data_IF_774317616695
#
_entry.id   IF_774317616695
#
_cell.length_a   1.000
_cell.length_b   1.000
_cell.length_c   1.000
_cell.angle_alpha   90.00
_cell.angle_beta   90.00
_cell.angle_gamma   90.00
#
_symmetry.space_group_name_H-M   'P 1'
#
loop_
_entity.id
_entity.type
_entity.pdbx_description
1 polymer ?
#
# COMPACT_ATOMS: atom_id res chain seq x y z
N UNK A 1 -15.09 -39.39 1.74
CA UNK A 1 -15.78 -38.72 1.96
C UNK A 1 -14.29 -37.55 2.24
N UNK A 2 -12.79 -37.86 1.82
CA UNK A 2 -12.35 -37.12 1.94
C UNK A 2 -11.66 -36.21 1.46
N UNK A 3 -11.69 -36.88 -0.11
CA UNK A 3 -11.28 -36.64 -1.75
C UNK A 3 -11.90 -35.27 -2.59
N UNK A 4 -13.55 -34.98 -1.68
CA UNK A 4 -13.98 -34.13 -2.20
C UNK A 4 -13.69 -32.52 -1.61
N UNK A 5 -13.16 -32.33 -0.62
CA UNK A 5 -13.27 -31.34 0.16
C UNK A 5 -11.36 -30.78 -0.09
N UNK A 6 -10.65 -31.95 -0.27
CA UNK A 6 -8.86 -31.89 -0.91
C UNK A 6 -9.27 -31.32 -2.49
N UNK A 7 -9.84 -31.38 -3.47
CA UNK A 7 -10.36 -30.33 -4.68
C UNK A 7 -10.80 -29.04 -4.45
N UNK A 8 -12.00 -29.33 -3.63
CA UNK A 8 -12.27 -27.76 -3.21
C UNK A 8 -11.56 -26.85 -2.94
N UNK A 9 -10.45 -27.04 -1.62
CA UNK A 9 -9.69 -26.16 -1.16
C UNK A 9 -8.55 -26.14 -2.71
N UNK A 10 -8.47 -27.20 -3.11
CA UNK A 10 -7.29 -26.78 -4.49
C UNK A 10 -7.40 -25.42 -5.08
N UNK A 11 -9.27 -25.98 -5.75
CA UNK A 11 -9.71 -24.73 -6.78
C UNK A 11 -9.76 -23.56 -6.03
N UNK A 12 -10.31 -22.93 -5.06
CA UNK A 12 -10.12 -21.94 -4.20
C UNK A 12 -8.67 -21.55 -3.82
N UNK A 13 -8.12 -22.38 -4.02
CA UNK A 13 -6.64 -21.44 -3.72
C UNK A 13 -5.47 -21.21 -4.80
N UNK A 14 -6.24 -21.91 -6.16
CA UNK A 14 -6.18 -21.37 -7.28
C UNK A 14 -6.44 -19.98 -8.47
N UNK A 15 -7.90 -19.86 -7.62
CA UNK A 15 -8.39 -18.81 -7.40
C UNK A 15 -8.45 -17.13 -6.76
N UNK A 16 -7.65 -17.74 -5.94
CA UNK A 16 -6.87 -16.87 -4.81
C UNK A 16 -5.61 -16.45 -5.84
N UNK A 17 -4.99 -17.08 -5.99
CA UNK A 17 -3.42 -17.36 -6.67
C UNK A 17 -3.72 -16.62 -7.77
N UNK A 18 -5.34 -16.45 -8.67
CA UNK A 18 -5.28 -15.94 -10.07
C UNK A 18 -6.04 -14.00 -9.37
N UNK A 19 -6.71 -13.93 -8.28
CA UNK A 19 -6.52 -12.42 -8.21
C UNK A 19 -5.51 -12.04 -7.54
N UNK A 20 -4.05 -12.50 -7.16
CA UNK A 20 -3.28 -12.11 -6.70
C UNK A 20 -2.20 -11.22 -8.25
N UNK A 21 -2.76 -12.05 -9.29
CA UNK A 21 -2.09 -12.46 -10.46
C UNK A 21 -2.73 -10.96 -10.77
N UNK A 22 -3.67 -10.59 -10.64
CA UNK A 22 -4.76 -10.14 -11.94
C UNK A 22 -5.10 -8.51 -11.36
N UNK A 23 -4.52 -8.69 -9.80
CA UNK A 23 -4.54 -7.17 -9.07
C UNK A 23 -2.71 -6.57 -8.60
N UNK A 24 -2.26 -7.28 -9.72
CA UNK A 24 -0.53 -7.18 -9.81
C UNK A 24 0.45 -7.31 -8.58
N UNK A 25 -0.16 -7.88 -7.55
CA UNK A 25 0.57 -8.08 -6.50
C UNK A 25 1.75 -9.08 -6.84
N UNK A 26 3.04 -8.16 -6.80
CA UNK A 26 4.72 -9.47 -7.69
C UNK A 26 4.88 -9.82 -6.83
N UNK A 27 4.33 -9.93 -5.80
CA UNK A 27 5.48 -10.17 -4.36
C UNK A 27 4.48 -12.25 -3.82
N UNK A 28 5.39 -13.12 -4.71
CA UNK A 28 5.20 -14.86 -4.55
C UNK A 28 5.38 -14.81 -2.94
N UNK A 29 5.88 -14.41 -2.54
CA UNK A 29 5.31 -14.74 -0.68
C UNK A 29 4.30 -14.20 0.14
N UNK A 30 3.14 -13.60 -0.75
CA UNK A 30 2.13 -12.83 -0.43
C UNK A 30 1.45 -14.02 -0.60
N UNK A 31 0.97 -14.87 0.57
CA UNK A 31 -0.41 -15.99 0.26
C UNK A 31 -2.00 -15.40 0.77
N UNK A 32 -2.83 -14.88 -0.38
CA UNK A 32 -4.13 -14.61 0.20
C UNK A 32 -4.52 -15.67 0.75
N UNK A 33 -5.93 -15.84 1.79
CA UNK A 33 -6.37 -16.76 2.58
C UNK A 33 -7.91 -16.66 2.61
N UNK A 34 -8.17 -15.22 2.08
CA UNK A 34 -10.00 -15.07 1.99
C UNK A 34 -10.00 -13.70 1.33
N UNK A 35 -11.46 -13.37 1.08
CA UNK A 35 -11.64 -12.41 0.45
C UNK A 35 -13.30 -12.30 1.60
N UNK A 36 -13.38 -10.62 1.58
CA UNK A 36 -14.83 -10.53 1.91
C UNK A 36 -15.09 -9.41 1.72
N UNK A 37 -16.15 -9.02 1.07
CA UNK A 37 -16.94 -7.81 0.50
C UNK A 37 -18.15 -7.06 2.10
N UNK A 38 -17.33 -6.22 2.48
CA UNK A 38 -17.62 -5.56 3.62
C UNK A 38 -19.00 -4.25 3.22
N UNK A 39 -19.33 -4.74 2.19
CA UNK A 39 -20.59 -3.43 1.59
C UNK A 39 -19.71 -2.17 0.75
N UNK A 40 -19.04 -1.39 2.16
CA UNK A 40 -18.45 -0.21 1.79
C UNK A 40 -17.19 -0.47 0.96
N UNK A 41 -16.42 -1.47 1.03
CA UNK A 41 -15.01 -1.98 0.43
C UNK A 41 -14.85 -3.03 0.46
N UNK A 42 -13.75 -3.40 -0.18
CA UNK A 42 -12.98 -4.64 -0.27
C UNK A 42 -12.18 -5.15 0.74
N UNK A 43 -12.09 -6.58 1.29
CA UNK A 43 -11.44 -7.18 2.10
C UNK A 43 -10.24 -8.04 1.39
N UNK A 44 -8.80 -8.16 1.24
CA UNK A 44 -8.55 -9.11 0.72
C UNK A 44 -7.38 -9.76 2.35
N UNK A 45 -7.76 -10.35 2.74
CA UNK A 45 -6.64 -11.39 4.16
C UNK A 45 -5.73 -11.84 3.31
N UNK A 46 -4.56 -12.13 4.20
CA UNK A 46 -3.61 -13.04 3.80
C UNK A 46 -2.15 -12.35 4.52
N UNK A 47 -1.07 -13.54 4.25
CA UNK A 47 0.00 -13.43 5.12
C UNK A 47 1.29 -13.55 4.42
N UNK A 48 2.23 -12.79 4.60
CA UNK A 48 3.36 -12.52 4.06
C UNK A 48 4.11 -13.56 4.88
N UNK A 49 4.69 -14.98 4.35
CA UNK A 49 5.71 -15.50 4.74
C UNK A 49 7.12 -16.11 4.02
N UNK A 50 8.44 -16.24 4.15
CA UNK A 50 9.33 -16.64 3.28
C UNK A 50 10.21 -17.66 4.26
N UNK A 51 11.22 -17.96 3.49
CA UNK A 51 12.67 -18.72 4.42
C UNK A 51 13.09 -17.24 5.56
N UNK A 52 13.97 -17.75 6.77
CA UNK A 52 14.02 -16.73 7.71
C UNK A 52 15.38 -16.39 7.09
N UNK A 53 15.57 -14.80 7.07
CA UNK A 53 16.76 -14.28 6.43
C UNK A 53 17.73 -14.55 7.46
N UNK A 54 19.43 -13.91 7.25
CA UNK A 54 20.33 -13.64 8.12
C UNK A 54 19.83 -12.90 9.18
N UNK A 55 20.54 -12.30 10.27
CA UNK A 55 20.46 -11.58 11.39
C UNK A 55 20.90 -10.37 10.64
N UNK A 56 20.15 -9.08 10.96
CA UNK A 56 20.58 -7.75 10.36
C UNK A 56 21.90 -7.63 11.06
N UNK A 57 21.73 -7.55 12.73
CA UNK A 57 23.04 -7.33 13.47
C UNK A 57 24.03 -8.42 13.70
N UNK A 58 24.28 -9.80 14.11
CA UNK A 58 24.91 -10.51 14.52
C UNK A 58 25.12 -11.52 13.00
N UNK A 59 24.57 -11.54 11.87
CA UNK A 59 24.48 -12.29 10.81
C UNK A 59 24.55 -14.18 11.09
N UNK A 60 23.96 -14.23 12.41
CA UNK A 60 23.45 -15.65 12.36
C UNK A 60 22.17 -15.99 12.09
N UNK A 61 21.80 -17.10 12.59
CA UNK A 61 20.76 -17.67 11.74
C UNK A 61 19.26 -17.20 12.16
N UNK A 62 18.37 -17.15 11.60
CA UNK A 62 17.04 -16.33 12.32
C UNK A 62 16.04 -17.87 12.07
N UNK A 63 15.60 -17.95 12.80
CA UNK A 63 14.32 -18.69 12.72
C UNK A 63 12.74 -17.82 12.75
N UNK A 64 11.67 -18.91 11.74
CA UNK A 64 10.33 -18.05 12.04
C UNK A 64 9.83 -18.74 13.15
N UNK A 65 8.65 -17.07 13.84
CA UNK A 65 8.75 -16.97 15.23
C UNK A 65 6.92 -17.54 14.98
N UNK A 66 6.39 -16.27 15.09
CA UNK A 66 4.77 -16.08 14.96
C UNK A 66 4.77 -14.70 13.66
N UNK A 67 3.47 -14.34 13.90
CA UNK A 67 2.76 -13.22 12.55
C UNK A 67 2.35 -11.92 13.45
N UNK A 68 2.66 -10.85 12.99
CA UNK A 68 2.33 -10.01 13.55
C UNK A 68 0.88 -9.89 13.48
N UNK A 69 0.36 -9.09 14.15
CA UNK A 69 -1.11 -8.14 13.80
C UNK A 69 -1.17 -7.92 12.31
N UNK A 70 -2.07 -8.03 11.87
CA UNK A 70 -2.55 -7.96 10.31
C UNK A 70 -2.74 -6.39 10.06
N UNK A 71 -1.71 -6.01 9.31
CA UNK A 71 -1.74 -4.59 8.31
C UNK A 71 -2.87 -4.09 7.77
N UNK A 72 -3.52 -3.19 7.92
CA UNK A 72 -4.15 -2.24 6.66
C UNK A 72 -3.33 -2.06 6.06
N UNK A 73 -3.54 -2.41 4.93
CA UNK A 73 -2.76 -1.56 3.72
C UNK A 73 -3.82 -1.42 2.56
N UNK A 74 -4.14 -0.10 2.30
CA UNK A 74 -4.93 0.74 1.23
C UNK A 74 -4.28 0.18 -0.34
N UNK A 75 -5.15 -0.13 -1.10
CA UNK A 75 -4.92 -0.56 -2.12
C UNK A 75 -5.88 -0.13 -3.51
N UNK A 76 -5.19 -0.43 -4.64
CA UNK A 76 -6.12 0.47 -5.98
C UNK A 76 -7.12 -0.32 -5.79
N UNK A 77 -8.53 -0.16 -5.75
CA UNK A 77 -9.94 0.36 -6.10
C UNK A 77 -10.38 -0.89 -7.24
N UNK A 78 -10.66 -1.93 -6.85
CA UNK A 78 -11.14 -3.11 -7.87
C UNK A 78 -12.46 -2.88 -8.18
N UNK A 79 -13.29 -3.19 -9.32
CA UNK A 79 -14.54 -3.37 -9.45
C UNK A 79 -15.56 -1.82 -9.33
N UNK A 80 -14.76 -0.88 -8.85
CA UNK A 80 -15.48 0.34 -8.26
C UNK A 80 -15.44 1.08 -6.86
N UNK A 81 -14.78 -0.39 -5.98
CA UNK A 81 -15.01 -0.52 -4.53
C UNK A 81 -13.74 -0.30 -4.39
N UNK A 82 -12.97 0.83 -2.94
CA UNK A 82 -11.80 0.49 -2.45
C UNK A 82 -11.40 -0.72 -1.91
N UNK A 83 -10.26 -0.88 -1.69
CA UNK A 83 -9.69 -2.64 -1.64
C UNK A 83 -8.42 -2.31 -0.87
N UNK A 84 -8.89 -2.81 0.74
CA UNK A 84 -7.83 -2.90 1.67
C UNK A 84 -7.55 -4.34 1.65
N UNK A 85 -5.63 -4.53 1.88
CA UNK A 85 -5.00 -5.77 1.75
C UNK A 85 -4.44 -5.87 3.28
N UNK A 86 -5.10 -6.95 4.35
CA UNK A 86 -5.42 -6.90 5.72
C UNK A 86 -4.17 -8.04 5.77
N UNK A 87 -3.02 -7.70 5.45
CA UNK A 87 -1.36 -8.33 5.97
C UNK A 87 -1.17 -8.84 7.29
N UNK A 88 -0.58 -10.02 7.21
CA UNK A 88 -0.45 -10.69 8.85
C UNK A 88 1.21 -10.63 8.29
N UNK A 89 2.33 -9.82 8.82
CA UNK A 89 3.65 -10.17 7.95
C UNK A 89 4.14 -11.40 9.08
N UNK A 90 4.86 -12.47 8.77
CA UNK A 90 6.19 -13.11 9.54
C UNK A 90 7.12 -12.45 10.41
N UNK A 91 7.09 -12.77 11.55
CA UNK A 91 8.71 -12.23 12.30
C UNK A 91 9.56 -13.68 12.73
N UNK A 92 10.80 -13.17 12.59
CA UNK A 92 11.56 -14.07 12.66
C UNK A 92 12.54 -13.32 14.03
N UNK A 93 13.26 -14.59 14.96
CA UNK A 93 13.77 -14.60 15.83
C UNK A 93 15.38 -15.05 15.76
N UNK A 94 16.32 -14.33 16.12
CA UNK A 94 17.51 -14.50 15.77
C UNK A 94 17.68 -15.86 17.14
N UNK A 95 18.43 -17.14 17.06
CA UNK A 95 18.95 -17.88 17.55
C UNK A 95 20.05 -17.31 18.69
N UNK A 96 21.15 -16.75 18.17
CA UNK A 96 22.08 -16.56 18.65
C UNK A 96 21.95 -15.06 19.58
N UNK A 97 21.74 -13.76 19.38
CA UNK A 97 21.49 -12.46 19.93
C UNK A 97 20.11 -12.30 20.20
N UNK A 98 19.09 -12.92 19.84
CA UNK A 98 17.69 -12.97 20.72
C UNK A 98 17.11 -11.59 19.76
N UNK A 99 17.20 -10.54 18.65
CA UNK A 99 16.70 -9.88 17.72
C UNK A 99 15.31 -10.45 17.19
N UNK A 100 14.50 -9.51 16.56
CA UNK A 100 13.79 -9.96 16.39
C UNK A 100 14.10 -8.87 15.23
N UNK A 101 13.15 -9.76 13.97
CA UNK A 101 13.08 -8.98 12.52
C UNK A 101 11.81 -9.44 11.79
N UNK A 102 10.95 -8.25 11.03
CA UNK A 102 9.47 -8.97 10.45
C UNK A 102 9.73 -8.97 9.11
N UNK A 103 9.38 -9.61 8.59
CA UNK A 103 9.45 -9.86 6.57
C UNK A 103 8.67 -8.68 6.39
N UNK A 104 9.46 -8.15 4.85
CA UNK A 104 9.27 -6.96 4.32
C UNK A 104 8.93 -7.52 2.95
N UNK A 105 8.43 -6.76 2.09
CA UNK A 105 7.41 -7.08 1.25
C UNK A 105 7.92 -5.45 0.20
N UNK A 106 7.92 -5.94 -1.03
CA UNK A 106 7.81 -4.55 -1.80
C UNK A 106 6.64 -4.21 -2.21
N UNK A 107 5.17 -4.59 -1.86
CA UNK A 107 3.98 -3.82 -1.47
C UNK A 107 4.18 -2.62 -0.89
N UNK A 108 5.08 -2.58 0.16
CA UNK A 108 4.59 -1.38 1.29
C UNK A 108 6.48 -1.13 1.43
N UNK A 109 6.52 -0.19 1.06
CA UNK A 109 8.08 0.64 1.85
C UNK A 109 7.98 0.26 3.57
N UNK A 110 9.40 -0.05 3.95
CA UNK A 110 9.39 -0.34 5.38
C UNK A 110 9.12 0.60 5.86
N UNK A 111 8.24 0.67 7.21
CA UNK A 111 7.50 1.42 8.13
C UNK A 111 6.70 2.13 7.60
N UNK A 112 5.98 2.00 6.44
CA UNK A 112 5.02 2.80 5.20
C UNK A 112 3.81 1.95 5.78
N UNK A 113 2.27 2.45 5.71
CA UNK A 113 0.91 1.31 5.47
C UNK A 113 0.44 1.67 4.24
N UNK A 114 1.02 2.53 3.41
CA UNK A 114 0.12 3.15 2.03
C UNK A 114 1.17 2.09 0.94
N UNK A 115 0.25 1.31 0.31
CA UNK A 115 0.91 0.51 -1.04
C UNK A 115 1.80 1.41 -1.93
N UNK A 116 2.83 1.35 -2.71
CA UNK A 116 3.58 1.43 -3.40
C UNK A 116 2.55 2.20 -4.54
N UNK A 117 1.72 0.82 -5.19
CA UNK A 117 0.58 1.06 -6.11
C UNK A 117 0.08 2.46 -5.66
N UNK A 118 -0.72 2.51 -4.69
CA UNK A 118 -1.53 3.33 -4.04
C UNK A 118 -0.64 5.01 -4.35
N UNK A 119 0.69 5.05 -3.78
CA UNK A 119 1.61 6.19 -3.50
C UNK A 119 1.57 6.58 -5.34
N UNK A 120 1.82 5.82 -5.98
CA UNK A 120 1.99 6.09 -7.50
C UNK A 120 0.60 7.28 -8.17
N UNK A 121 -0.46 6.19 -7.95
CA UNK A 121 -1.94 6.52 -8.17
C UNK A 121 -2.51 8.04 -7.47
N UNK A 122 -1.75 8.43 -6.00
CA UNK A 122 -2.17 9.78 -5.52
C UNK A 122 -0.98 10.72 -6.23
N UNK A 123 0.16 10.67 -7.26
CA UNK A 123 1.09 11.25 -7.68
C UNK A 123 0.28 11.49 -8.81
N UNK A 124 -0.45 10.21 -9.56
CA UNK A 124 -0.83 10.64 -11.10
C UNK A 124 -2.49 11.89 -10.51
N UNK A 125 -3.24 10.95 -9.95
CA UNK A 125 -4.45 12.24 -9.78
C UNK A 125 -3.98 13.29 -9.44
N UNK A 126 -2.86 13.53 -8.84
CA UNK A 126 -2.46 15.54 -8.14
C UNK A 126 -2.18 15.65 -9.42
N UNK A 127 -1.49 15.00 -10.94
CA UNK A 127 -1.13 16.05 -11.89
C UNK A 127 -2.50 15.93 -12.71
N UNK A 128 -3.73 15.23 -12.87
CA UNK A 128 -4.65 15.59 -13.16
C UNK A 128 -6.00 16.78 -12.56
N UNK A 129 -4.80 17.59 -11.75
CA UNK A 129 -5.40 18.30 -11.21
C UNK A 129 -7.00 17.95 -9.99
N UNK A 130 -6.84 16.64 -9.57
CA UNK A 130 -8.10 16.39 -8.78
C UNK A 130 -8.10 16.62 -7.40
N UNK A 131 -9.15 17.01 -6.75
CA UNK A 131 -9.40 17.86 -5.73
C UNK A 131 -8.78 16.33 -4.34
N UNK A 132 -8.36 17.05 -3.45
CA UNK A 132 -7.17 16.07 -2.47
C UNK A 132 -8.51 15.27 -2.04
N UNK A 133 -10.02 15.46 -1.36
CA UNK A 133 -10.59 15.05 -0.35
C UNK A 133 -11.02 13.92 -1.28
N UNK A 134 -11.10 13.87 -2.74
CA UNK A 134 -11.70 13.24 -3.72
C UNK A 134 -10.80 11.93 -3.83
N UNK A 135 -9.54 12.52 -3.77
CA UNK A 135 -8.50 11.21 -3.77
C UNK A 135 -8.58 10.51 -2.94
N UNK A 136 -8.17 11.53 -1.31
CA UNK A 136 -8.57 10.82 -0.41
C UNK A 136 -9.42 9.33 -0.40
N UNK A 137 -10.66 9.95 -0.28
CA UNK A 137 -11.96 9.31 -0.48
C UNK A 137 -11.65 8.06 -1.50
N UNK A 138 -11.60 7.86 -2.59
CA UNK A 138 -11.23 7.12 -3.26
C UNK A 138 -10.16 6.23 -3.20
N UNK A 139 -9.12 6.28 -3.01
CA UNK A 139 -7.94 5.52 -2.86
C UNK A 139 -8.08 5.15 -1.11
N UNK A 140 -9.38 5.52 -0.16
CA UNK A 140 -9.52 4.81 1.24
C UNK A 140 -8.26 5.21 2.22
N UNK A 141 -7.45 6.50 2.43
CA UNK A 141 -6.63 7.07 3.01
C UNK A 141 -7.52 8.19 3.37
N UNK A 142 -6.48 9.16 4.58
CA UNK A 142 -6.41 10.42 4.39
C UNK A 142 -6.28 11.76 3.63
N UNK A 143 -6.96 12.63 3.56
CA UNK A 143 -6.70 13.65 3.09
C UNK A 143 -5.04 14.23 3.92
N UNK A 144 -4.52 14.19 4.55
CA UNK A 144 -3.36 14.44 5.27
C UNK A 144 -2.16 13.68 4.80
N UNK A 145 -2.56 12.41 3.89
CA UNK A 145 -1.74 11.09 3.79
C UNK A 145 -1.52 11.59 1.89
N UNK A 146 -2.24 12.50 1.07
CA UNK A 146 -2.68 13.02 -0.40
C UNK A 146 -1.79 14.38 0.37
N UNK A 147 -1.40 14.96 0.89
CA UNK A 147 -0.97 16.56 1.45
C UNK A 147 0.06 15.98 1.61
N UNK A 148 0.73 14.77 2.28
CA UNK A 148 2.09 14.80 2.48
C UNK A 148 2.81 13.97 1.37
N UNK A 149 2.11 13.48 0.34
CA UNK A 149 2.49 13.39 -1.17
C UNK A 149 2.59 14.28 -1.91
N UNK A 150 2.21 15.27 -1.78
CA UNK A 150 1.83 16.34 -2.51
C UNK A 150 3.13 17.08 -1.69
N UNK A 151 3.49 17.34 -1.10
CA UNK A 151 4.67 17.96 -0.57
C UNK A 151 5.85 17.29 -0.61
N UNK A 152 5.86 16.16 -1.12
CA UNK A 152 7.34 15.09 -1.32
C UNK A 152 7.04 15.52 -2.97
N UNK A 153 6.56 16.22 -3.90
CA UNK A 153 6.94 16.59 -5.32
C UNK A 153 7.47 18.16 -4.83
N UNK A 154 8.52 17.73 -5.35
CA UNK A 154 9.65 20.04 -5.56
C UNK A 154 9.16 19.53 -6.91
N UNK A 155 8.41 20.92 -6.91
CA UNK A 155 8.06 21.74 -8.40
C UNK A 155 8.89 22.79 -8.42
N UNK A 156 9.99 22.29 -9.43
CA UNK A 156 11.35 23.62 -9.46
C UNK A 156 10.32 24.44 -10.67
N UNK A 157 9.41 25.72 -10.32
CA UNK A 157 9.48 26.48 -11.35
C UNK A 157 10.73 27.25 -12.21
N UNK A 158 10.82 26.86 -13.16
CA UNK A 158 11.84 27.44 -13.59
C UNK A 158 11.34 28.96 -14.37
N UNK A 159 11.59 29.82 -13.28
CA UNK A 159 11.33 31.32 -13.82
C UNK A 159 11.79 32.24 -15.05
N UNK A 160 12.97 31.09 -15.82
CA UNK A 160 13.92 31.87 -17.23
C UNK A 160 12.63 31.37 -18.11
N UNK A 161 11.59 30.25 -17.60
CA UNK A 161 10.39 30.09 -18.93
C UNK A 161 9.18 30.46 -18.78
N UNK A 162 8.68 31.39 -18.91
CA UNK A 162 7.22 31.88 -18.90
C UNK A 162 6.28 31.26 -20.12
N UNK A 163 4.87 30.96 -19.40
CA UNK A 163 4.06 30.81 -20.32
C UNK A 163 3.60 31.56 -21.33
N UNK A 164 2.84 31.45 -22.78
CA UNK A 164 2.87 32.04 -23.41
C UNK A 164 1.90 32.87 -23.25
N UNK A 165 0.36 32.23 -22.01
CA UNK A 165 -0.68 32.36 -21.53
C UNK A 165 -0.41 32.64 -19.85
N UNK A 166 -0.55 33.63 -19.55
CA UNK A 166 -0.75 33.60 -17.73
C UNK A 166 -1.68 34.42 -17.57
N UNK A 167 -2.62 33.61 -16.40
CA UNK A 167 -3.69 34.44 -16.04
C UNK A 167 -2.99 34.82 -14.37
N UNK A 168 -3.27 35.93 -14.00
CA UNK A 168 -3.18 37.19 -13.13
C UNK A 168 -4.47 36.71 -12.24
N UNK A 169 -4.61 36.59 -10.90
CA UNK A 169 -5.60 37.02 -9.93
C UNK A 169 -4.77 37.57 -8.75
N UNK A 170 -5.86 38.64 -8.07
CA UNK A 170 -5.67 39.55 -7.31
C UNK A 170 -6.08 38.63 -5.93
N UNK A 171 -5.02 38.47 -4.75
CA UNK A 171 -5.88 38.50 -3.26
C UNK A 171 -5.11 39.12 -1.99
N UNK A 172 -6.05 39.29 -1.49
CA UNK A 172 -5.78 39.99 -0.19
C UNK A 172 -4.94 39.39 0.75
N UNK A 173 -3.46 40.14 0.89
CA UNK A 173 -2.36 39.54 1.89
C UNK A 173 -2.65 40.19 3.51
N UNK A 174 -3.96 40.65 3.27
CA UNK A 174 -4.50 41.67 4.58
C UNK A 174 -5.59 41.97 4.44
N UNK A 175 -6.80 41.84 5.58
CA UNK A 175 -7.72 41.93 5.65
C UNK A 175 -8.11 43.79 5.03
N UNK A 176 -8.08 44.13 4.08
CA UNK A 176 -8.00 45.07 3.30
C UNK A 176 -7.29 46.03 2.59
N UNK A 177 -6.35 45.07 2.41
CA UNK A 177 -4.84 45.61 1.19
C UNK A 177 -4.67 44.28 0.31
N UNK A 178 -5.04 44.90 -0.77
CA UNK A 178 -4.81 44.33 -2.38
C UNK A 178 -3.40 44.60 -2.68
N UNK A 179 -2.53 43.52 -3.02
CA UNK A 179 -1.76 43.68 -3.64
C UNK A 179 -1.84 43.27 -4.94
#
# INVERSE_FOLDING_TARGET
MKSNQTHIRKTHMEQLNLITNFLRIKDQNILITDEYDMGTHLELHGHLDYTAPKCPSCKGLMAKYDFQKASKIPYLETAGYPLLIRLRKRRFKCKECGKMAVAETPLVKKNHQISVAVNQKIAQLLIENQAMQHIAHRLSISTSSVMRKLNEFKFETDWNILPEVMSWDEYAFKKGKMS
#
